data_IF_261225438884
#
_entry.id   IF_261225438884
#
_cell.length_a   1.000
_cell.length_b   1.000
_cell.length_c   1.000
_cell.angle_alpha   90.00
_cell.angle_beta   90.00
_cell.angle_gamma   90.00
#
_symmetry.space_group_name_H-M   'P 1'
#
loop_
_entity.id
_entity.type
_entity.pdbx_description
1 polymer ?
#
# COMPACT_ATOMS: atom_id res chain seq x y z
N UNK A 1 14.32 17.66 -6.42
CA UNK A 1 13.37 17.83 -7.25
C UNK A 1 12.21 18.34 -6.23
N UNK A 2 11.89 19.54 -6.65
CA UNK A 2 10.48 19.76 -5.96
C UNK A 2 9.20 19.13 -6.67
N UNK A 3 8.52 18.73 -5.46
CA UNK A 3 7.40 17.78 -6.22
C UNK A 3 6.09 18.55 -5.88
N UNK A 4 6.05 19.98 -5.42
CA UNK A 4 5.21 20.64 -5.83
C UNK A 4 4.17 20.04 -4.72
N UNK A 5 4.10 19.05 -3.76
CA UNK A 5 2.98 19.09 -2.81
C UNK A 5 2.74 19.72 -1.93
N UNK A 6 3.53 20.72 -1.35
CA UNK A 6 3.70 21.96 -0.51
C UNK A 6 1.94 22.22 -0.33
N UNK A 7 1.01 22.07 1.18
CA UNK A 7 0.05 22.73 1.12
C UNK A 7 -1.04 21.34 0.89
N UNK A 8 -0.76 20.23 0.64
CA UNK A 8 -1.65 19.47 0.03
C UNK A 8 -2.36 18.40 1.24
N UNK A 9 -3.61 17.64 1.38
CA UNK A 9 -3.58 16.71 1.95
C UNK A 9 -3.46 15.43 2.09
N UNK A 10 -3.31 14.71 2.72
CA UNK A 10 -3.34 13.12 2.90
C UNK A 10 -4.05 12.34 3.23
N UNK A 11 -4.25 11.00 2.83
CA UNK A 11 -4.64 9.98 4.06
C UNK A 11 -3.46 8.58 3.78
N UNK A 12 -3.15 8.31 4.40
CA UNK A 12 -2.52 7.00 4.50
C UNK A 12 -2.96 6.29 5.28
N UNK A 13 -3.61 5.06 4.81
CA UNK A 13 -4.40 3.84 5.51
C UNK A 13 -3.20 2.78 5.91
N UNK A 14 -2.91 2.43 6.74
CA UNK A 14 -1.65 1.17 7.27
C UNK A 14 -0.87 2.50 7.33
N UNK A 15 -0.80 3.44 7.49
CA UNK A 15 0.18 4.54 7.96
C UNK A 15 1.36 4.89 8.90
N UNK A 16 1.53 3.92 9.68
CA UNK A 16 1.65 3.93 11.31
C UNK A 16 2.99 2.33 11.42
N UNK A 17 2.75 1.75 10.28
CA UNK A 17 4.31 0.99 9.96
C UNK A 17 4.75 1.07 8.71
N UNK A 18 5.74 0.08 8.73
CA UNK A 18 6.52 -0.47 7.32
C UNK A 18 6.29 0.46 6.26
N UNK A 19 5.76 0.15 5.34
CA UNK A 19 5.78 0.67 3.71
C UNK A 19 4.79 2.21 4.26
N UNK A 20 3.51 1.96 4.80
CA UNK A 20 2.50 2.86 4.68
C UNK A 20 3.43 4.45 5.87
N UNK A 21 4.35 3.91 6.73
CA UNK A 21 5.10 4.72 8.03
C UNK A 21 6.09 5.67 6.84
N UNK A 22 6.83 4.91 5.67
CA UNK A 22 7.70 5.44 4.58
C UNK A 22 7.27 6.27 4.19
N UNK A 23 5.85 6.14 3.47
CA UNK A 23 5.04 7.17 2.69
C UNK A 23 4.84 7.94 3.87
N UNK A 24 4.38 7.50 4.91
CA UNK A 24 3.63 9.33 5.77
C UNK A 24 4.89 9.98 5.93
N UNK A 25 5.75 9.59 6.17
CA UNK A 25 7.45 10.49 6.37
C UNK A 25 7.70 11.13 4.85
N UNK A 26 8.00 10.25 3.70
CA UNK A 26 8.15 10.99 2.72
C UNK A 26 6.99 12.08 2.15
N UNK A 27 5.82 11.59 2.30
CA UNK A 27 5.14 12.95 1.81
C UNK A 27 4.63 13.94 2.87
N UNK A 28 5.29 14.35 4.02
CA UNK A 28 5.19 15.31 5.46
C UNK A 28 6.80 15.74 4.92
N UNK A 29 7.53 15.23 4.85
CA UNK A 29 8.75 15.95 4.01
C UNK A 29 8.79 17.03 3.28
N UNK A 30 7.70 16.51 1.88
CA UNK A 30 6.74 17.35 1.25
C UNK A 30 6.14 18.46 1.60
N UNK A 31 6.15 18.61 2.88
CA UNK A 31 5.03 19.75 3.24
C UNK A 31 3.34 19.35 3.17
N UNK A 32 3.28 18.02 2.51
CA UNK A 32 1.77 17.08 3.03
C UNK A 32 1.34 17.35 4.45
N UNK A 33 0.09 18.04 4.49
CA UNK A 33 -0.49 17.19 5.86
C UNK A 33 -0.71 16.06 5.56
N UNK A 34 0.00 14.89 6.05
CA UNK A 34 -0.93 13.23 6.41
C UNK A 34 -1.32 13.09 7.48
N UNK A 35 -2.87 12.46 7.15
CA UNK A 35 -4.09 11.96 8.40
C UNK A 35 -3.24 10.45 8.23
N UNK A 36 -3.20 9.46 9.50
CA UNK A 36 -2.95 8.25 9.54
C UNK A 36 -3.73 7.99 10.38
N UNK A 37 -4.73 6.75 9.65
CA UNK A 37 -5.78 5.99 10.28
C UNK A 37 -5.46 4.85 11.28
N UNK A 38 -6.08 4.49 12.43
CA UNK A 38 -5.30 3.31 13.22
C UNK A 38 -6.09 2.92 14.22
N UNK A 39 -5.86 1.74 14.78
CA UNK A 39 -6.88 1.53 15.67
C UNK A 39 -6.60 1.28 17.03
N UNK A 40 -5.41 2.18 17.60
CA UNK A 40 -4.56 2.42 18.86
C UNK A 40 -4.01 3.26 18.70
N UNK A 41 -4.55 4.55 19.73
CA UNK A 41 -3.99 5.82 19.43
C UNK A 41 -2.28 5.61 20.19
N UNK A 42 -2.13 4.75 20.93
CA UNK A 42 -1.03 4.84 21.84
C UNK A 42 -0.15 4.08 20.71
N UNK A 43 -0.33 3.12 19.48
CA UNK A 43 0.70 2.66 18.65
C UNK A 43 0.90 3.84 17.65
N UNK A 44 -0.68 4.38 17.42
CA UNK A 44 0.15 5.94 16.58
C UNK A 44 1.15 6.78 16.74
N UNK A 45 0.20 7.24 18.16
CA UNK A 45 1.60 8.37 18.85
C UNK A 45 2.79 7.88 18.67
N UNK A 46 2.79 6.53 18.96
CA UNK A 46 4.26 5.74 19.44
C UNK A 46 5.12 5.97 17.81
N UNK A 47 4.49 5.84 17.01
CA UNK A 47 4.55 5.36 15.42
C UNK A 47 4.68 6.98 14.72
N UNK A 48 4.44 7.42 14.71
CA UNK A 48 4.77 9.23 14.26
C UNK A 48 5.15 10.49 15.26
N UNK A 49 5.63 10.15 16.39
CA UNK A 49 6.37 11.08 17.25
C UNK A 49 7.36 11.63 16.46
N UNK A 50 7.46 13.01 16.55
CA UNK A 50 8.48 13.46 15.66
C UNK A 50 8.59 13.94 14.46
N UNK A 51 7.05 13.40 13.88
CA UNK A 51 6.94 13.58 12.59
C UNK A 51 6.17 15.05 11.97
N UNK A 52 6.39 16.08 11.81
CA UNK A 52 5.85 17.02 11.65
C UNK A 52 4.23 16.76 10.26
N UNK A 53 3.55 17.68 10.54
CA UNK A 53 2.45 17.73 9.21
C UNK A 53 2.00 16.21 9.54
N UNK A 54 2.01 15.79 10.49
CA UNK A 54 1.09 14.62 10.88
C UNK A 54 0.27 14.27 11.84
N UNK A 55 -1.20 13.45 11.49
CA UNK A 55 -2.70 13.92 12.13
C UNK A 55 -2.97 12.03 12.06
N UNK A 56 -2.97 11.82 14.03
CA UNK A 56 -3.55 10.67 13.69
C UNK A 56 -5.03 10.58 14.04
N UNK A 57 -5.58 9.82 13.71
CA UNK A 57 -7.10 9.61 13.94
C UNK A 57 -7.33 8.01 14.40
N UNK A 58 -8.11 7.90 15.65
CA UNK A 58 -8.74 6.59 15.74
C UNK A 58 -9.68 6.28 15.27
N UNK A 59 -9.09 5.40 14.16
CA UNK A 59 -10.47 4.51 13.08
C UNK A 59 -10.27 3.44 12.54
N UNK A 60 -10.93 2.75 12.29
CA UNK A 60 -10.11 1.45 11.92
C UNK A 60 -10.77 1.24 10.26
N UNK A 61 -9.93 1.35 9.15
CA UNK A 61 -10.58 1.42 7.53
C UNK A 61 -10.68 0.49 6.93
N UNK A 62 -10.29 -0.39 7.83
CA UNK A 62 -10.61 -1.80 7.51
C UNK A 62 -12.01 -2.58 7.58
N UNK A 63 -12.54 -1.77 8.45
CA UNK A 63 -14.03 -1.99 8.71
C UNK A 63 -15.13 -1.12 8.31
N UNK A 64 -16.02 -1.14 7.72
CA UNK A 64 -17.06 0.13 7.25
C UNK A 64 -17.50 1.17 8.54
N UNK A 65 -17.50 0.57 9.59
CA UNK A 65 -17.48 1.69 10.60
C UNK A 65 -16.66 2.13 10.82
N UNK A 66 -15.05 1.84 10.70
CA UNK A 66 -14.48 2.70 11.07
C UNK A 66 -14.08 3.44 10.04
N UNK A 67 -14.52 2.97 8.29
CA UNK A 67 -14.52 4.08 7.20
C UNK A 67 -15.01 5.15 7.63
N UNK A 68 -16.19 4.95 7.76
CA UNK A 68 -17.41 5.85 8.03
C UNK A 68 -17.08 6.87 9.00
N UNK A 69 -16.58 6.68 9.87
CA UNK A 69 -15.84 7.45 11.21
C UNK A 69 -14.15 8.06 10.97
N UNK A 70 -13.79 7.49 9.87
CA UNK A 70 -12.66 8.34 9.52
C UNK A 70 -12.92 9.49 8.36
N UNK A 71 -14.08 9.08 7.44
CA UNK A 71 -14.49 9.67 6.25
C UNK A 71 -15.84 11.38 7.45
N UNK A 72 -16.02 10.78 8.32
CA UNK A 72 -16.84 11.82 9.19
C UNK A 72 -15.83 12.86 9.76
N UNK A 73 -14.57 12.47 10.12
CA UNK A 73 -13.83 13.42 11.13
C UNK A 73 -12.58 14.27 9.76
N UNK A 74 -12.49 13.41 8.23
CA UNK A 74 -12.00 14.19 7.25
C UNK A 74 -12.50 13.75 6.27
N UNK A 75 -13.29 15.18 5.74
CA UNK A 75 -14.39 14.95 4.23
C UNK A 75 -13.81 14.92 3.17
N UNK A 76 -12.74 15.50 3.17
CA UNK A 76 -11.50 16.05 1.78
C UNK A 76 -10.36 15.69 1.99
N UNK A 77 -9.93 15.03 1.10
CA UNK A 77 -8.49 14.48 0.94
C UNK A 77 -7.97 15.08 -0.81
N UNK A 78 -6.72 15.38 -0.99
CA UNK A 78 -6.23 15.82 -2.26
C UNK A 78 -5.62 14.65 -2.83
N UNK A 79 -4.98 13.50 -1.49
CA UNK A 79 -4.03 12.53 -1.81
C UNK A 79 -4.91 10.97 -0.82
N UNK A 80 -4.85 10.63 -1.34
CA UNK A 80 -5.23 8.79 -0.77
C UNK A 80 -4.58 7.92 -1.06
N UNK A 81 -4.08 7.09 -0.38
CA UNK A 81 -3.03 6.03 0.09
C UNK A 81 -4.07 5.11 0.43
N UNK A 82 -4.43 4.22 -0.67
CA UNK A 82 -4.73 2.72 -0.26
C UNK A 82 -3.44 1.46 0.17
N UNK A 83 -2.96 1.97 1.61
CA UNK A 83 -1.81 0.98 1.70
C UNK A 83 -2.16 -0.22 2.92
N UNK A 84 -3.20 -0.16 3.22
CA UNK A 84 -3.96 -0.49 4.29
C UNK A 84 -4.13 -2.17 3.81
N UNK A 85 -3.48 -3.41 4.76
CA UNK A 85 -3.60 -4.74 3.60
C UNK A 85 -3.18 -5.93 5.08
N UNK A 86 -3.35 -6.99 4.88
CA UNK A 86 -2.79 -8.23 5.86
C UNK A 86 -2.78 -9.45 4.83
N UNK A 87 -1.81 -10.16 5.28
CA UNK A 87 -1.59 -11.45 4.91
C UNK A 87 -1.12 -12.46 5.59
N UNK A 88 -1.57 -14.12 5.21
CA UNK A 88 -2.04 -15.04 6.24
C UNK A 88 -1.53 -15.90 4.82
N UNK A 89 0.17 -16.59 5.38
CA UNK A 89 0.48 -17.94 4.59
C UNK A 89 -0.12 -18.81 5.12
N UNK A 90 -1.43 -19.69 3.87
CA UNK A 90 -2.03 -20.52 4.16
C UNK A 90 -2.14 -21.59 3.25
N UNK A 91 -2.40 -22.86 3.92
CA UNK A 91 -2.60 -23.92 2.69
C UNK A 91 -4.03 -23.64 2.20
N UNK A 92 -3.82 -23.91 0.38
CA UNK A 92 -5.07 -23.63 0.14
C UNK A 92 -6.13 -24.64 0.52
N UNK A 93 -6.29 -25.71 1.18
CA UNK A 93 -7.42 -26.68 1.49
C UNK A 93 -7.80 -26.08 2.85
N UNK A 94 -6.52 -25.39 3.45
CA UNK A 94 -6.93 -25.07 4.94
C UNK A 94 -7.82 -23.30 5.13
N UNK A 95 -8.01 -22.55 3.85
CA UNK A 95 -8.34 -21.27 3.86
C UNK A 95 -9.93 -21.59 3.90
N UNK A 96 -10.41 -21.37 4.85
CA UNK A 96 -12.08 -21.21 5.15
C UNK A 96 -12.41 -19.82 4.46
N UNK A 97 -13.64 -19.85 4.24
CA UNK A 97 -14.48 -18.80 3.29
C UNK A 97 -14.79 -17.67 4.68
N UNK A 98 -14.79 -18.18 5.75
CA UNK A 98 -14.17 -17.11 6.82
C UNK A 98 -12.73 -16.26 6.47
N UNK A 99 -11.90 -16.81 5.96
CA UNK A 99 -10.42 -16.20 6.05
C UNK A 99 -10.79 -15.59 4.80
N UNK A 100 -11.27 -15.78 3.73
CA UNK A 100 -11.54 -15.46 2.35
C UNK A 100 -12.06 -13.84 2.67
N UNK A 101 -13.41 -13.76 3.28
CA UNK A 101 -14.21 -12.56 3.27
C UNK A 101 -13.53 -11.91 4.07
N UNK A 102 -12.49 -12.28 5.84
CA UNK A 102 -11.52 -10.99 6.21
C UNK A 102 -10.65 -10.67 5.55
N UNK A 103 -9.93 -11.23 4.42
CA UNK A 103 -8.86 -10.67 3.90
C UNK A 103 -9.22 -9.71 2.60
N UNK A 104 -10.55 -10.16 1.96
CA UNK A 104 -10.81 -9.45 1.01
C UNK A 104 -11.73 -7.88 1.64
N UNK A 105 -12.40 -8.31 2.76
CA UNK A 105 -13.34 -7.22 3.42
C UNK A 105 -11.60 -6.07 3.72
N UNK A 106 -10.16 -6.27 4.46
CA UNK A 106 -9.49 -5.49 4.86
C UNK A 106 -8.86 -4.84 3.68
N UNK A 107 -8.20 -6.29 2.55
CA UNK A 107 -7.23 -5.45 1.62
C UNK A 107 -8.11 -4.75 0.53
N UNK A 108 -9.11 -5.23 0.36
CA UNK A 108 -10.02 -4.33 -1.25
C UNK A 108 -11.42 -3.55 -0.51
N UNK A 109 -12.26 -3.58 0.27
CA UNK A 109 -12.94 -3.24 0.81
C UNK A 109 -12.79 -1.87 1.73
N UNK A 110 -11.84 -2.19 2.44
CA UNK A 110 -11.05 -0.46 2.49
C UNK A 110 -11.09 0.51 1.69
N UNK A 111 -10.17 0.22 0.38
CA UNK A 111 -9.83 0.95 -0.05
C UNK A 111 -11.36 1.18 -1.43
N UNK A 112 -11.81 0.27 -1.44
CA UNK A 112 -13.09 0.64 -2.32
C UNK A 112 -14.27 1.87 -1.42
N UNK A 113 -14.49 1.58 -0.21
CA UNK A 113 -15.10 2.46 0.95
C UNK A 113 -14.36 3.98 1.10
N UNK A 114 -13.00 4.12 0.81
CA UNK A 114 -12.61 5.37 1.00
C UNK A 114 -12.69 6.10 -0.51
N UNK A 115 -12.26 5.16 -1.55
CA UNK A 115 -12.47 5.51 -2.64
C UNK A 115 -13.50 5.93 -3.29
N UNK A 116 -14.68 5.52 -3.10
CA UNK A 116 -16.00 5.59 -3.36
C UNK A 116 -16.70 7.44 -2.87
N UNK A 117 -15.79 7.22 -1.46
CA UNK A 117 -16.04 8.62 -0.83
C UNK A 117 -15.63 9.77 -1.51
N UNK A 118 -13.76 10.09 -1.25
CA UNK A 118 -13.18 10.57 -2.35
C UNK A 118 -12.71 11.10 -3.43
N UNK A 119 -12.81 9.96 -4.20
CA UNK A 119 -12.70 9.68 -5.73
C UNK A 119 -13.72 10.98 -6.30
N UNK A 120 -15.07 11.03 -6.35
CA UNK A 120 -15.95 12.22 -6.77
C UNK A 120 -15.60 13.47 -6.55
N UNK A 121 -15.23 13.72 -5.37
CA UNK A 121 -14.81 15.36 -4.55
C UNK A 121 -13.74 15.29 -5.51
N UNK A 122 -12.39 14.82 -5.57
CA UNK A 122 -10.89 14.82 -6.56
C UNK A 122 -11.92 14.98 -7.77
N UNK A 123 -12.55 14.87 -8.35
CA UNK A 123 -12.94 14.99 -9.76
C UNK A 123 -13.97 16.51 -9.74
N UNK A 124 -14.79 16.49 -8.77
CA UNK A 124 -15.47 17.76 -8.94
C UNK A 124 -14.26 19.35 -8.15
N UNK A 125 -13.34 18.55 -7.87
CA UNK A 125 -12.21 20.02 -7.88
C UNK A 125 -10.90 20.06 -8.79
N UNK A 126 -11.59 18.87 -9.92
CA UNK A 126 -10.55 18.41 -10.99
C UNK A 126 -8.96 18.48 -10.58
N UNK A 127 -9.34 18.27 -9.48
CA UNK A 127 -7.36 17.48 -8.82
C UNK A 127 -7.63 16.26 -7.83
N UNK A 128 -6.64 15.49 -8.20
CA UNK A 128 -6.60 13.82 -6.61
C UNK A 128 -6.00 13.23 -7.23
N UNK A 129 -5.44 12.45 -6.11
CA UNK A 129 -4.17 11.17 -6.56
C UNK A 129 -4.58 10.30 -6.14
N UNK A 130 -5.24 8.75 -6.32
CA UNK A 130 -5.78 8.13 -5.64
C UNK A 130 -4.67 7.30 -6.08
N UNK A 131 -3.97 6.50 -5.00
CA UNK A 131 -3.20 5.10 -5.24
C UNK A 131 -3.01 3.78 -4.19
N UNK A 132 -3.08 2.69 -5.12
CA UNK A 132 -3.18 1.86 -4.49
C UNK A 132 -2.14 1.22 -4.07
N UNK A 133 -1.43 0.72 -3.06
CA UNK A 133 0.05 -0.25 -2.82
C UNK A 133 -0.49 -1.71 -2.87
N UNK A 134 -1.08 -1.96 -4.18
CA UNK A 134 -0.92 -4.08 -4.47
C UNK A 134 0.29 -4.41 -3.76
N UNK A 135 0.98 -5.43 -5.36
CA UNK A 135 2.00 -6.21 -4.68
C UNK A 135 2.50 -6.72 -6.01
N UNK A 136 3.54 -7.72 -6.28
CA UNK A 136 3.93 -8.45 -7.56
C UNK A 136 2.63 -9.37 -7.92
N UNK A 137 2.68 -9.84 -6.05
CA UNK A 137 1.29 -10.97 -6.04
C UNK A 137 -0.01 -10.99 -6.94
N UNK A 138 0.17 -9.35 -7.20
CA UNK A 138 -1.37 -9.33 -7.50
C UNK A 138 -1.02 -10.12 -9.23
N UNK A 139 0.25 -10.25 -10.08
CA UNK A 139 0.28 -11.03 -11.15
C UNK A 139 0.77 -12.17 -10.85
N UNK A 140 1.34 -12.48 -9.91
CA UNK A 140 2.70 -13.94 -9.77
C UNK A 140 2.17 -13.98 -8.63
N UNK A 141 0.77 -14.77 -8.45
CA UNK A 141 0.31 -15.16 -7.24
C UNK A 141 1.03 -16.56 -6.54
N UNK A 142 1.42 -16.02 -5.19
CA UNK A 142 2.25 -17.15 -4.48
C UNK A 142 1.73 -18.04 -4.37
N UNK A 143 2.09 -19.56 -4.56
CA UNK A 143 0.99 -20.76 -4.15
C UNK A 143 0.89 -20.91 -2.50
N UNK A 144 1.70 -20.25 -1.30
CA UNK A 144 1.16 -20.43 -0.13
C UNK A 144 0.33 -19.28 0.29
N UNK A 145 -0.41 -18.17 -0.52
CA UNK A 145 -1.00 -16.93 -0.08
C UNK A 145 -1.88 -17.22 -1.76
N UNK A 146 -2.52 -17.80 -2.31
CA UNK A 146 -3.33 -17.72 -3.18
C UNK A 146 -4.65 -16.35 -2.76
N UNK A 147 -5.34 -16.69 -1.84
CA UNK A 147 -6.27 -15.62 -1.45
C UNK A 147 -5.64 -14.00 -1.01
N UNK A 148 -4.78 -14.18 -0.24
CA UNK A 148 -3.52 -12.59 -0.88
C UNK A 148 -3.52 -11.73 -1.91
N UNK A 149 -2.93 -12.98 -3.21
CA UNK A 149 -2.32 -12.93 -4.42
C UNK A 149 -3.89 -12.81 -5.27
N UNK A 150 -5.21 -12.80 -4.69
CA UNK A 150 -6.65 -12.77 -5.26
C UNK A 150 -6.97 -11.00 -5.20
N UNK A 151 -6.59 -10.63 -3.56
CA UNK A 151 -6.95 -9.52 -3.34
C UNK A 151 -5.95 -8.26 -3.91
N UNK A 152 -4.87 -9.12 -4.02
CA UNK A 152 -3.99 -7.57 -4.34
C UNK A 152 -4.34 -7.59 -6.38
N UNK A 153 -4.37 -8.46 -6.89
CA UNK A 153 -5.07 -8.61 -8.61
C UNK A 153 -6.49 -7.27 -8.19
N UNK A 154 -7.39 -7.86 -7.62
CA UNK A 154 -8.58 -6.80 -7.33
C UNK A 154 -8.27 -5.58 -6.88
N UNK A 155 -7.34 -5.26 -6.61
CA UNK A 155 -6.48 -4.00 -5.90
C UNK A 155 -6.45 -2.78 -7.55
N UNK A 156 -5.61 -4.12 -8.62
CA UNK A 156 -5.15 -3.83 -9.85
C UNK A 156 -6.36 -3.09 -10.79
N UNK A 157 -7.35 -4.37 -10.88
CA UNK A 157 -8.10 -3.83 -11.41
C UNK A 157 -9.36 -2.76 -11.24
N UNK A 158 -9.70 -2.65 -10.06
CA UNK A 158 -10.43 -1.58 -9.36
C UNK A 158 -9.31 -0.58 -9.28
N UNK A 159 -8.59 -0.25 -9.48
CA UNK A 159 -7.54 0.70 -10.04
C UNK A 159 -7.59 1.17 -11.35
N UNK A 160 -7.55 0.40 -12.14
CA UNK A 160 -7.77 1.08 -13.62
C UNK A 160 -9.17 0.76 -14.24
N UNK A 161 -9.59 0.36 -13.19
CA UNK A 161 -11.96 0.31 -13.22
C UNK A 161 -11.97 2.60 -13.29
N UNK A 162 -11.52 2.86 -11.92
CA UNK A 162 -11.29 4.51 -11.91
C UNK A 162 -10.56 5.32 -12.36
N UNK A 163 -9.58 4.50 -12.77
CA UNK A 163 -8.74 5.58 -13.62
C UNK A 163 -9.37 5.76 -15.14
N UNK A 164 -10.31 4.70 -15.71
CA UNK A 164 -11.19 5.30 -16.67
C UNK A 164 -12.49 6.57 -16.80
N UNK A 165 -12.49 7.10 -15.36
CA UNK A 165 -13.87 7.65 -15.76
C UNK A 165 -12.59 8.99 -15.29
N UNK A 166 -11.33 9.01 -14.90
CA UNK A 166 -10.76 10.04 -14.93
C UNK A 166 -10.60 11.21 -16.23
N UNK A 167 -10.99 10.70 -17.27
CA UNK A 167 -11.13 10.96 -18.84
C UNK A 167 -11.71 12.68 -18.40
N UNK A 168 -10.29 13.66 -19.20
CA UNK A 168 -10.20 15.21 -19.64
C UNK A 168 -10.49 16.06 -18.29
N UNK A 169 -9.93 15.19 -16.92
CA UNK A 169 -9.58 16.17 -15.71
C UNK A 169 -7.98 15.85 -15.25
N UNK A 170 -7.53 16.51 -13.99
CA UNK A 170 -6.54 16.62 -13.22
C UNK A 170 -6.20 14.97 -12.19
N UNK A 171 -7.19 14.05 -12.26
CA UNK A 171 -7.43 13.40 -11.06
C UNK A 171 -6.44 12.04 -11.90
N UNK A 172 -5.56 11.32 -11.05
CA UNK A 172 -5.35 10.37 -11.47
C UNK A 172 -4.97 8.71 -10.86
N UNK A 173 -5.49 7.76 -11.21
CA UNK A 173 -5.63 6.35 -9.73
C UNK A 173 -4.27 5.56 -10.50
N UNK A 174 -3.54 5.18 -9.54
CA UNK A 174 -2.80 4.28 -9.91
C UNK A 174 -2.04 3.46 -9.14
N UNK A 175 -1.37 2.08 -9.41
CA UNK A 175 -1.20 1.04 -8.64
C UNK A 175 0.09 1.24 -8.37
N UNK A 176 0.94 1.00 -7.24
CA UNK A 176 2.57 0.71 -6.89
C UNK A 176 2.58 -1.01 -6.63
N UNK A 177 2.77 -2.06 -7.17
CA UNK A 177 3.44 -3.00 -7.03
C UNK A 177 4.95 -3.59 -6.40
N UNK A 178 5.16 -3.61 -5.16
CA UNK A 178 6.42 -3.74 -4.48
C UNK A 178 6.59 -5.29 -4.41
N UNK A 179 8.07 -5.78 -4.51
CA UNK A 179 8.54 -7.24 -4.27
C UNK A 179 8.35 -7.18 -2.63
N UNK A 180 9.01 -8.05 -2.23
CA UNK A 180 9.31 -8.71 -0.74
C UNK A 180 10.20 -7.10 -0.11
N UNK A 181 8.99 -6.73 0.71
CA UNK A 181 9.71 -5.37 1.37
C UNK A 181 10.24 -5.05 2.69
N UNK A 182 11.02 -4.72 3.12
CA UNK A 182 11.18 -4.86 4.47
C UNK A 182 10.48 -4.14 5.71
N UNK A 183 10.22 -4.86 6.88
CA UNK A 183 8.96 -4.63 7.72
C UNK A 183 8.92 -5.31 8.70
N UNK A 184 8.75 -4.71 9.94
CA UNK A 184 8.43 -5.88 11.49
C UNK A 184 8.52 -7.27 11.39
N UNK A 185 7.04 -7.64 10.39
CA UNK A 185 6.93 -9.13 10.09
C UNK A 185 7.54 -10.03 9.10
N UNK A 186 8.54 -9.35 8.26
CA UNK A 186 9.02 -9.97 7.01
C UNK A 186 10.35 -10.86 7.50
N UNK A 187 10.68 -10.46 8.56
CA UNK A 187 12.15 -10.97 9.65
C UNK A 187 11.44 -12.26 9.79
N UNK A 188 10.00 -12.29 10.64
CA UNK A 188 9.95 -13.41 10.87
C UNK A 188 9.52 -14.55 10.12
N UNK A 189 8.89 -14.31 9.37
CA UNK A 189 7.69 -14.84 8.40
C UNK A 189 9.82 -15.50 7.39
N UNK A 190 10.57 -14.42 7.25
CA UNK A 190 11.65 -15.52 6.60
C UNK A 190 12.72 -16.28 7.29
N UNK A 191 12.47 -16.55 8.45
CA UNK A 191 13.31 -17.08 9.82
C UNK A 191 11.96 -18.27 9.38
N UNK A 192 10.92 -18.49 9.30
CA UNK A 192 9.34 -19.28 9.19
C UNK A 192 9.66 -20.36 8.10
N UNK A 193 10.11 -20.12 7.16
CA UNK A 193 10.48 -20.52 5.19
C UNK A 193 11.81 -21.03 5.41
N UNK A 194 12.81 -20.33 5.89
CA UNK A 194 13.62 -21.20 5.70
C UNK A 194 14.11 -22.94 6.23
N UNK A 195 14.77 -23.44 5.59
CA UNK A 195 14.67 -24.49 5.66
C UNK A 195 16.20 -24.83 6.89
N UNK A 196 17.05 -23.93 7.43
CA UNK A 196 17.58 -23.91 8.33
C UNK A 196 16.83 -23.86 10.01
N UNK A 197 17.44 -24.90 10.68
CA UNK A 197 16.93 -24.34 11.71
C UNK A 197 16.77 -23.42 12.63
N UNK A 198 17.88 -22.18 12.98
CA UNK A 198 18.05 -21.03 13.55
C UNK A 198 18.95 -20.17 12.48
N UNK A 199 17.78 -19.82 11.73
CA UNK A 199 19.39 -19.07 10.39
C UNK A 199 19.45 -17.33 11.12
N UNK A 200 20.32 -17.17 10.55
CA UNK A 200 20.56 -15.48 10.68
C UNK A 200 19.75 -14.65 9.98
N UNK A 201 18.77 -13.14 10.23
CA UNK A 201 18.30 -12.30 9.18
C UNK A 201 19.16 -12.57 7.98
N UNK A 202 20.29 -12.62 7.89
CA UNK A 202 21.06 -12.50 6.07
C UNK A 202 21.01 -14.02 5.66
N UNK A 203 21.11 -15.32 6.31
CA UNK A 203 21.01 -16.30 5.85
C UNK A 203 19.50 -16.62 5.31
N UNK A 204 18.42 -15.89 6.27
CA UNK A 204 16.50 -16.13 5.99
C UNK A 204 16.69 -15.55 4.52
N UNK A 205 17.04 -14.66 4.60
CA UNK A 205 17.19 -13.22 3.64
C UNK A 205 17.48 -13.67 2.12
N UNK A 206 18.58 -14.84 2.44
CA UNK A 206 19.51 -15.02 1.52
C UNK A 206 18.82 -16.38 0.63
N UNK A 207 18.53 -16.85 1.49
CA UNK A 207 17.57 -18.52 0.72
C UNK A 207 16.66 -18.24 1.08
N UNK A 208 15.43 -17.25 1.13
CA UNK A 208 14.26 -16.81 0.06
C UNK A 208 14.41 -15.99 -0.97
N UNK A 209 15.24 -15.48 -1.47
CA UNK A 209 15.69 -15.02 -2.75
C UNK A 209 16.40 -16.14 -3.34
N UNK A 210 16.36 -16.99 -3.13
CA UNK A 210 17.51 -18.21 -3.93
C UNK A 210 16.74 -19.25 -4.38
N UNK A 211 15.58 -19.66 -3.31
CA UNK A 211 14.61 -20.64 -3.28
C UNK A 211 13.32 -20.03 -3.76
N UNK A 212 12.56 -19.41 -2.94
CA UNK A 212 11.31 -18.60 -2.86
C UNK A 212 11.16 -17.38 -4.25
N UNK A 213 12.42 -16.66 -4.35
CA UNK A 213 12.38 -15.13 -5.22
C UNK A 213 13.31 -15.23 -6.39
N UNK A 214 13.74 -16.66 -6.48
CA UNK A 214 14.74 -16.57 -7.60
C UNK A 214 15.29 -15.45 -8.83
N UNK A 215 14.07 -15.07 -9.40
CA UNK A 215 13.92 -14.31 -10.39
C UNK A 215 13.89 -12.76 -10.13
N UNK A 216 13.99 -12.40 -8.84
CA UNK A 216 14.43 -10.75 -8.46
C UNK A 216 15.24 -10.74 -8.72
N UNK A 217 15.90 -9.14 -9.85
CA UNK A 217 17.38 -8.92 -10.21
C UNK A 217 17.72 -8.30 -9.34
N UNK A 218 16.83 -7.53 -7.90
CA UNK A 218 17.56 -7.23 -6.81
C UNK A 218 18.26 -7.94 -6.02
N UNK A 219 17.95 -9.26 -5.37
CA UNK A 219 18.22 -10.51 -5.11
C UNK A 219 18.51 -9.63 -3.50
N UNK A 220 17.53 -8.89 -3.07
CA UNK A 220 17.33 -8.52 -1.66
C UNK A 220 16.32 -7.50 -1.18
N UNK A 221 15.52 -7.96 0.09
CA UNK A 221 14.15 -7.04 0.46
C UNK A 221 14.43 -5.66 -0.10
N UNK A 222 13.16 -5.13 -0.51
CA UNK A 222 13.52 -3.92 -0.65
C UNK A 222 13.53 -2.83 0.37
N UNK A 223 14.07 -1.75 0.65
CA UNK A 223 13.74 -0.94 1.79
C UNK A 223 12.16 0.16 1.71
N UNK A 224 11.63 -0.05 2.82
CA UNK A 224 10.68 0.43 2.33
C UNK A 224 10.19 2.50 1.67
N UNK A 225 11.36 2.94 2.36
CA UNK A 225 11.80 4.29 1.74
C UNK A 225 12.06 4.39 0.15
N UNK A 226 12.54 3.22 -0.68
CA UNK A 226 12.22 2.99 -2.06
C UNK A 226 11.14 2.39 -2.77
N UNK A 227 10.12 2.49 -2.16
CA UNK A 227 8.52 2.39 -2.41
C UNK A 227 7.98 3.97 -1.72
N UNK A 228 8.29 4.40 -0.81
CA UNK A 228 7.90 5.65 -0.62
C UNK A 228 7.89 6.62 -1.44
N UNK A 229 9.93 6.31 -2.04
CA UNK A 229 9.97 7.88 -2.84
C UNK A 229 9.31 8.12 -4.36
N UNK A 230 8.23 6.12 -4.76
CA UNK A 230 7.73 6.29 -6.10
C UNK A 230 6.47 6.97 -5.35
N UNK A 231 5.86 6.18 -4.42
CA UNK A 231 4.15 7.03 -3.99
C UNK A 231 4.23 8.62 -3.94
N UNK A 232 5.57 9.10 -3.36
CA UNK A 232 5.75 10.72 -3.71
C UNK A 232 5.82 11.41 -4.80
N UNK A 233 6.46 10.46 -5.82
CA UNK A 233 6.53 10.91 -7.03
C UNK A 233 5.02 11.05 -7.61
N UNK A 234 4.44 10.01 -7.75
CA UNK A 234 3.10 9.47 -7.91
C UNK A 234 2.30 10.36 -7.62
N UNK A 235 2.70 10.54 -6.25
CA UNK A 235 1.49 11.94 -5.60
C UNK A 235 1.84 13.35 -6.28
N UNK A 236 2.78 13.46 -6.93
CA UNK A 236 2.96 14.75 -7.08
C UNK A 236 2.24 15.68 -8.90
N UNK A 237 1.87 16.68 -8.85
CA UNK A 237 0.96 16.78 -10.36
C UNK A 237 2.42 16.85 -11.77
N UNK A 238 3.65 16.82 -11.22
CA UNK A 238 4.69 16.15 -12.00
C UNK A 238 4.68 14.72 -12.41
N UNK A 239 3.72 13.88 -12.08
CA UNK A 239 3.04 12.31 -12.85
C UNK A 239 1.91 12.65 -13.20
N UNK A 240 1.71 13.97 -13.83
CA UNK A 240 0.34 13.67 -14.30
C UNK A 240 -0.08 12.75 -15.79
N UNK A 241 1.27 12.50 -16.39
CA UNK A 241 1.22 11.50 -17.52
C UNK A 241 1.01 10.36 -17.22
N UNK A 242 1.15 9.75 -15.50
CA UNK A 242 1.05 8.82 -15.58
C UNK A 242 -0.14 8.19 -14.69
N UNK A 243 -1.23 7.54 -15.61
CA UNK A 243 -2.96 7.29 -15.23
C UNK A 243 -3.17 6.01 -15.14
N UNK A 244 -4.05 5.22 -14.39
CA UNK A 244 -4.49 3.88 -15.33
C UNK A 244 -3.22 3.15 -14.79
N UNK A 245 -2.02 3.16 -13.99
CA UNK A 245 -0.72 2.60 -14.29
C UNK A 245 -0.65 1.42 -13.20
N UNK A 246 -0.11 0.49 -13.41
CA UNK A 246 0.18 -0.60 -12.55
C UNK A 246 1.72 -0.66 -12.52
N UNK A 247 2.48 -0.12 -11.39
CA UNK A 247 4.01 0.42 -11.41
C UNK A 247 4.70 -0.48 -10.68
N UNK A 248 5.62 -0.49 -11.08
CA UNK A 248 6.31 -2.08 -10.72
C UNK A 248 7.58 -1.31 -9.78
N UNK A 249 7.69 -1.75 -8.58
CA UNK A 249 9.20 -1.05 -7.72
C UNK A 249 9.13 -2.58 -6.95
N UNK A 250 8.89 -4.05 -7.46
CA UNK A 250 9.42 -5.47 -6.96
C UNK A 250 11.14 -5.73 -7.19
N UNK A 251 12.17 -5.05 -7.68
CA UNK A 251 13.20 -5.50 -7.75
C UNK A 251 13.16 -6.28 -9.22
N UNK A 252 12.95 -5.94 -9.78
CA UNK A 252 12.89 -6.90 -11.77
C UNK A 252 12.05 -8.73 -10.93
N UNK A 253 10.99 -8.64 -10.51
CA UNK A 253 10.46 -10.14 -9.54
C UNK A 253 9.84 -11.07 -10.92
N UNK A 254 9.33 -10.21 -11.76
CA UNK A 254 8.20 -10.32 -12.49
C UNK A 254 8.98 -10.10 -14.20
N UNK A 255 8.86 -11.56 -14.86
CA UNK A 255 9.79 -11.78 -15.88
C UNK A 255 9.16 -10.94 -17.40
N UNK A 256 7.46 -10.56 -17.28
CA UNK A 256 6.61 -9.78 -18.07
C UNK A 256 7.67 -8.41 -18.76
N UNK A 257 7.28 -7.87 -19.59
CA UNK A 257 7.47 -7.06 -20.61
C UNK A 257 6.95 -5.68 -20.12
N UNK A 258 5.84 -6.11 -19.42
CA UNK A 258 4.69 -5.16 -19.14
C UNK A 258 3.75 -5.83 -18.07
#
# INVERSE_FOLDING_TARGET
>A
MDLQLKGKNAIVTGGSAGIGLAITKALAAEGVTVTVPGRSKEKLNKALAGIINVKAIVADPGTAEGAAALIQQVPDTDILVNNLGIYEPKPFAEITDADWLKIFEVNVLSGVRLSRHYFPRMLEHNWGRVIFISSESGVMTPPEMIHYGVTKSSQLAISRGLAELTKGTAVTVNTIMPGPTRSEGIVDFLKNVSSAPNPTPEQAEKEFFEKHRSSSLLQRLIESEEIASLVAFISSPLSAATNGASLRAEGGLLRSIA
#
